data_IF_829725978251
#
_entry.id   IF_829725978251
#
_cell.length_a   1.000
_cell.length_b   1.000
_cell.length_c   1.000
_cell.angle_alpha   90.00
_cell.angle_beta   90.00
_cell.angle_gamma   90.00
#
_symmetry.space_group_name_H-M   'P 1'
#
loop_
_entity.id
_entity.type
_entity.pdbx_description
1 polymer ?
#
# COMPACT_ATOMS: atom_id res chain seq x y z
N UNK A 1 -3.27 11.37 4.99
CA UNK A 1 -3.63 9.54 4.68
C UNK A 1 -2.19 9.08 4.09
N UNK A 2 -2.01 7.77 4.65
CA UNK A 2 -0.55 7.24 4.85
C UNK A 2 -0.05 6.71 3.16
N UNK A 3 -1.68 6.11 3.01
CA UNK A 3 -1.00 5.11 1.51
C UNK A 3 -1.96 5.72 0.33
N UNK A 4 -2.29 6.93 0.49
CA UNK A 4 -2.57 7.95 -0.59
C UNK A 4 -1.88 8.74 -1.41
N UNK A 5 -1.95 8.40 -2.49
CA UNK A 5 -0.95 9.03 -3.41
C UNK A 5 0.18 10.57 -2.98
N UNK A 6 1.21 10.23 -3.10
CA UNK A 6 2.30 11.50 -2.95
C UNK A 6 1.90 12.66 -3.30
N UNK A 7 1.71 13.80 -2.23
CA UNK A 7 2.00 15.11 -2.46
C UNK A 7 2.64 15.98 -2.14
N UNK A 8 3.00 16.99 -3.26
CA UNK A 8 4.30 17.94 -2.67
C UNK A 8 4.03 18.50 -1.38
N UNK A 9 2.78 18.36 -0.59
CA UNK A 9 2.66 18.85 1.14
C UNK A 9 2.75 17.56 1.68
N UNK A 10 3.31 16.82 1.58
CA UNK A 10 4.06 16.27 2.71
C UNK A 10 5.02 15.96 3.14
N UNK A 11 4.80 15.95 4.48
CA UNK A 11 6.21 16.41 5.74
C UNK A 11 7.46 15.24 5.28
N UNK A 12 8.14 15.63 5.80
CA UNK A 12 9.35 15.05 5.00
C UNK A 12 9.49 13.40 6.25
N UNK A 13 8.78 13.20 7.67
CA UNK A 13 8.53 12.43 8.60
C UNK A 13 8.00 11.52 7.64
N UNK A 14 6.91 12.17 7.21
CA UNK A 14 5.78 10.85 6.55
C UNK A 14 5.71 10.85 5.48
N UNK A 15 6.89 11.29 3.99
CA UNK A 15 7.30 10.69 3.27
C UNK A 15 8.63 9.99 3.92
N UNK A 16 9.14 9.87 4.75
CA UNK A 16 10.36 9.00 4.92
C UNK A 16 9.47 7.54 5.61
N UNK A 17 8.52 7.40 6.47
CA UNK A 17 7.45 6.56 6.94
C UNK A 17 7.09 5.65 5.78
N UNK A 18 6.55 6.33 4.64
CA UNK A 18 5.95 5.96 3.42
C UNK A 18 7.36 4.98 2.91
N UNK A 19 8.61 5.51 2.50
CA UNK A 19 9.33 4.81 2.01
C UNK A 19 9.86 3.57 2.87
N UNK A 20 9.69 3.39 3.99
CA UNK A 20 10.30 2.46 5.35
C UNK A 20 9.22 1.58 5.16
N UNK A 21 7.76 1.68 5.03
CA UNK A 21 6.64 0.71 4.73
C UNK A 21 7.00 -0.09 3.77
N UNK A 22 7.03 0.65 2.57
CA UNK A 22 7.86 0.03 1.00
C UNK A 22 8.57 -0.79 1.16
N UNK A 23 9.90 -0.37 1.49
CA UNK A 23 10.86 -1.88 1.62
C UNK A 23 10.78 -2.61 2.32
N UNK A 24 9.77 -2.44 3.43
CA UNK A 24 9.33 -3.56 4.71
C UNK A 24 8.82 -4.30 3.66
N UNK A 25 7.58 -4.24 2.46
CA UNK A 25 6.54 -4.73 2.35
C UNK A 25 7.56 -5.52 1.16
N UNK A 26 8.30 -5.05 0.24
CA UNK A 26 8.97 -5.58 -0.40
C UNK A 26 9.88 -6.89 0.34
N UNK A 27 10.38 -6.56 1.33
CA UNK A 27 11.03 -7.89 2.21
C UNK A 27 10.02 -8.76 2.22
N UNK A 28 8.93 -8.68 2.83
CA UNK A 28 7.85 -9.86 2.96
C UNK A 28 7.07 -10.25 1.48
N UNK A 29 7.55 -10.04 0.40
CA UNK A 29 7.41 -10.36 -0.79
C UNK A 29 8.63 -11.49 -1.00
N UNK A 30 9.84 -11.07 -1.08
CA UNK A 30 11.36 -11.61 -1.51
C UNK A 30 11.87 -12.51 -0.38
N UNK A 31 11.37 -12.66 0.46
CA UNK A 31 11.73 -13.63 1.57
C UNK A 31 11.14 -14.98 1.36
N UNK A 32 11.44 -16.00 0.83
CA UNK A 32 10.85 -17.08 0.48
C UNK A 32 10.25 -18.16 1.80
N UNK A 33 10.82 -17.63 3.05
CA UNK A 33 10.22 -17.93 4.42
C UNK A 33 9.10 -17.71 5.32
N UNK A 34 9.09 -15.76 4.57
CA UNK A 34 7.67 -15.18 5.18
C UNK A 34 7.11 -15.73 4.51
N UNK A 35 5.85 -16.09 5.40
CA UNK A 35 4.49 -16.09 4.71
C UNK A 35 3.23 -15.18 5.59
N UNK A 36 2.85 -14.09 4.84
CA UNK A 36 2.66 -12.81 5.15
C UNK A 36 1.18 -12.38 4.12
N UNK A 37 0.52 -12.43 4.33
CA UNK A 37 -0.98 -11.87 3.38
C UNK A 37 -1.40 -10.21 4.20
N UNK A 38 -1.28 -9.08 3.01
CA UNK A 38 -1.42 -7.98 3.28
C UNK A 38 -2.99 -8.30 2.40
N UNK A 39 -3.95 -7.44 3.24
CA UNK A 39 -5.03 -7.24 3.28
C UNK A 39 -6.03 -5.87 3.23
N UNK A 40 -5.80 -5.28 2.01
CA UNK A 40 -6.39 -3.27 2.23
C UNK A 40 -7.85 -3.89 1.51
N UNK A 41 -8.55 -2.59 2.70
CA UNK A 41 -9.73 -2.44 2.35
C UNK A 41 -10.32 -0.52 2.37
N UNK A 42 -10.95 -0.77 1.17
CA UNK A 42 -10.98 0.85 0.77
C UNK A 42 -12.42 0.92 0.01
N UNK A 43 -12.97 2.07 0.52
CA UNK A 43 -14.31 2.82 -0.21
C UNK A 43 -14.10 3.35 -1.45
N UNK A 44 -12.34 4.10 -1.53
CA UNK A 44 -11.90 5.12 -2.34
C UNK A 44 -10.71 4.52 -2.29
N UNK A 45 -10.90 3.26 -3.77
CA UNK A 45 -9.45 2.71 -4.20
C UNK A 45 -8.83 3.73 -5.15
N UNK A 46 -9.20 4.92 -5.92
CA UNK A 46 -8.99 5.81 -7.08
C UNK A 46 -7.70 6.79 -5.90
N UNK A 47 -8.01 7.32 -4.76
CA UNK A 47 -7.38 7.48 -3.80
C UNK A 47 -6.03 7.13 -3.90
N UNK A 48 -5.32 5.71 -3.74
CA UNK A 48 -4.29 4.86 -3.19
C UNK A 48 -3.02 4.79 -4.16
N UNK A 49 -1.95 5.26 -3.70
CA UNK A 49 -0.58 5.19 -4.32
C UNK A 49 -0.66 4.15 -5.31
N UNK A 50 -0.31 4.49 -6.77
CA UNK A 50 -0.12 2.89 -7.33
C UNK A 50 0.88 2.27 -7.45
N UNK A 51 1.62 2.56 -6.46
CA UNK A 51 2.88 1.74 -5.24
C UNK A 51 2.60 0.66 -4.92
N UNK A 52 1.86 1.28 -4.00
CA UNK A 52 0.86 0.38 -2.98
C UNK A 52 -0.27 -0.60 -3.97
N UNK A 53 -0.97 -0.30 -5.11
CA UNK A 53 -1.38 -1.19 -5.81
C UNK A 53 -0.37 -1.80 -6.53
N UNK A 54 0.19 -1.50 -6.77
CA UNK A 54 1.67 -2.75 -7.96
C UNK A 54 1.91 -3.50 -6.81
N UNK A 55 1.72 -3.71 -5.22
CA UNK A 55 1.74 -5.14 -4.60
C UNK A 55 0.94 -5.48 -3.99
N UNK A 56 -0.61 -4.99 -4.48
CA UNK A 56 -1.40 -6.21 -4.12
C UNK A 56 -2.36 -6.77 -5.89
N UNK A 57 -2.10 -7.53 -5.82
CA UNK A 57 -2.53 -8.05 -7.29
C UNK A 57 -4.09 -8.48 -7.38
N UNK A 58 -4.23 -8.99 -6.47
CA UNK A 58 -5.56 -9.28 -6.27
C UNK A 58 -6.69 -8.20 -5.74
N UNK A 59 -7.50 -7.60 -6.57
CA UNK A 59 -8.77 -6.91 -6.12
C UNK A 59 -9.98 -7.08 -6.22
N UNK A 60 -10.95 -6.87 -5.39
CA UNK A 60 -12.28 -7.25 -5.28
C UNK A 60 -13.29 -5.85 -5.05
N UNK A 61 -13.84 -5.87 -6.34
CA UNK A 61 -15.12 -4.94 -5.46
C UNK A 61 -16.39 -5.61 -5.03
N UNK A 62 -16.31 -5.30 -4.05
CA UNK A 62 -18.00 -5.17 -2.78
C UNK A 62 -19.02 -4.84 -3.56
N UNK A 63 -19.96 -5.40 -4.13
CA UNK A 63 -21.48 -4.20 -4.31
C UNK A 63 -22.30 -4.50 -3.04
N UNK A 64 -23.50 -3.65 -2.98
CA UNK A 64 -24.77 -3.76 -2.35
C UNK A 64 -24.87 -5.16 -2.72
N UNK A 65 -25.62 -5.49 -1.42
CA UNK A 65 -26.09 -7.25 -1.13
C UNK A 65 -27.64 -6.95 -2.29
#
# INVERSE_FOLDING_TARGET
SFLRSRTSQDHEATAMMKAQFMSLWDGLITDPSCTVIVMGATNRPQDLDRAILRRMPATFHIGLP
#
